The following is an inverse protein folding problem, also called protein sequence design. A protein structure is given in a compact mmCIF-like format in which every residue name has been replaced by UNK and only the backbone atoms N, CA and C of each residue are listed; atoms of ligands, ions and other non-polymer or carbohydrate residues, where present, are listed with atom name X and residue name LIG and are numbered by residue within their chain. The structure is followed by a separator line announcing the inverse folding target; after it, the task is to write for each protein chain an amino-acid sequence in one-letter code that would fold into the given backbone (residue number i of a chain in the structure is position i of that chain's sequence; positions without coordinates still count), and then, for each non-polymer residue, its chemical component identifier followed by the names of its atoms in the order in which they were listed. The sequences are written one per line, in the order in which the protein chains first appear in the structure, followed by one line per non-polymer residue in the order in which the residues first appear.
data_IF_866709039230
#
_entry.id   IF_866709039230
#
_cell.length_a   1.000
_cell.length_b   1.000
_cell.length_c   1.000
_cell.angle_alpha   90.00
_cell.angle_beta   90.00
_cell.angle_gamma   90.00
#
_symmetry.space_group_name_H-M   'P 1'
#
loop_
_entity.id
_entity.type
_entity.pdbx_description
1 polymer ?
#
# COMPACT_ATOMS: atom_id res chain seq x y z
N UNK A 1 2.90 26.02 10.69
CA UNK A 1 4.14 25.79 9.67
C UNK A 1 3.68 26.49 8.43
N UNK A 2 5.20 26.88 8.24
CA UNK A 2 5.45 28.09 6.95
C UNK A 2 5.00 26.91 5.43
N UNK A 3 4.90 27.42 4.36
CA UNK A 3 4.78 26.64 3.32
C UNK A 3 6.45 26.64 2.87
N UNK A 4 7.07 26.69 2.85
CA UNK A 4 8.91 25.72 2.73
C UNK A 4 9.04 25.35 4.01
N UNK A 5 8.24 25.13 5.00
CA UNK A 5 8.53 24.05 6.46
C UNK A 5 7.16 22.53 5.84
N UNK A 6 6.59 22.81 5.31
CA UNK A 6 5.75 22.46 4.61
C UNK A 6 6.35 21.30 3.33
N UNK A 7 6.68 21.85 2.22
CA UNK A 7 7.31 21.61 1.37
C UNK A 7 8.47 20.85 2.13
N UNK A 8 9.58 20.85 2.38
CA UNK A 8 10.97 20.08 3.29
C UNK A 8 10.21 19.26 3.89
N UNK A 9 8.71 19.12 4.40
CA UNK A 9 8.32 17.89 5.45
C UNK A 9 7.77 17.27 3.69
N UNK A 10 7.36 17.43 2.76
CA UNK A 10 6.80 16.17 1.97
C UNK A 10 7.72 15.85 1.21
N UNK A 11 8.44 16.48 0.74
CA UNK A 11 9.99 15.70 0.34
C UNK A 11 10.70 14.63 1.15
N UNK A 12 10.82 14.76 2.47
CA UNK A 12 11.47 14.01 3.20
C UNK A 12 10.45 13.00 3.61
N UNK A 13 9.10 13.20 3.18
CA UNK A 13 8.03 11.99 3.38
C UNK A 13 8.22 11.08 2.45
N UNK A 14 8.50 11.71 1.12
CA UNK A 14 8.47 10.81 -0.47
C UNK A 14 9.86 10.19 -0.13
N UNK A 15 10.96 11.03 0.28
CA UNK A 15 12.23 9.99 0.21
C UNK A 15 12.21 9.07 1.12
N UNK A 16 11.51 9.07 2.11
CA UNK A 16 11.66 8.31 3.34
C UNK A 16 10.49 7.17 2.98
N UNK A 17 9.78 7.15 2.00
CA UNK A 17 8.76 6.31 1.52
C UNK A 17 9.09 5.21 0.62
N UNK A 18 9.64 5.96 -0.26
CA UNK A 18 10.17 5.03 -1.17
C UNK A 18 11.55 4.10 -0.78
N UNK A 19 12.51 4.58 -0.03
CA UNK A 19 13.09 4.05 0.92
C UNK A 19 12.97 2.89 1.53
N UNK A 20 11.88 3.14 1.91
CA UNK A 20 11.15 1.81 2.48
C UNK A 20 10.18 0.72 1.84
N UNK A 21 9.68 1.29 0.58
CA UNK A 21 9.42 1.00 0.03
C UNK A 21 10.14 -0.02 -0.95
N UNK A 22 11.59 0.44 -1.90
CA UNK A 22 12.54 -0.60 -2.43
C UNK A 22 12.78 -1.01 -1.34
N UNK A 23 13.36 -0.79 -0.07
CA UNK A 23 13.87 -1.83 0.66
C UNK A 23 13.28 -3.07 0.83
N UNK A 24 11.83 -2.93 1.01
CA UNK A 24 10.57 -4.23 1.32
C UNK A 24 10.53 -5.09 -0.21
N UNK A 25 10.56 -4.15 -1.45
CA UNK A 25 10.78 -4.66 -2.87
C UNK A 25 11.94 -5.40 -2.69
N UNK A 26 13.28 -4.87 -2.51
CA UNK A 26 14.62 -6.14 -2.71
C UNK A 26 14.78 -7.06 -1.44
N UNK A 27 13.76 -7.10 -0.41
CA UNK A 27 13.75 -8.40 0.85
C UNK A 27 12.84 -9.27 -0.07
N UNK A 28 11.94 -8.70 -0.89
CA UNK A 28 10.48 -9.98 -1.20
C UNK A 28 11.70 -10.61 -2.65
N UNK A 29 12.29 -9.64 -3.28
CA UNK A 29 13.00 -10.51 -4.54
C UNK A 29 13.75 -11.11 -3.98
N UNK A 30 14.57 -10.93 -2.60
CA UNK A 30 15.86 -12.04 -2.27
C UNK A 30 14.94 -13.32 -1.67
N UNK A 31 13.82 -12.99 -1.17
CA UNK A 31 13.05 -14.42 -1.00
C UNK A 31 12.77 -15.13 -2.50
N UNK A 32 12.33 -14.52 -3.51
CA UNK A 32 11.94 -15.08 -4.12
C UNK A 32 13.27 -16.04 -5.09
N UNK A 33 14.90 -15.19 -5.02
CA UNK A 33 16.05 -15.67 -5.46
C UNK A 33 16.34 -16.86 -4.58
N UNK A 34 15.89 -16.92 -3.42
CA UNK A 34 16.59 -17.75 -2.35
C UNK A 34 15.32 -18.76 -2.57
N UNK A 35 14.34 -18.81 -3.31
CA UNK A 35 13.46 -20.16 -4.09
C UNK A 35 12.53 -20.32 -2.63
N UNK A 36 12.17 -19.38 -1.99
CA UNK A 36 11.08 -19.56 -0.41
C UNK A 36 9.93 -19.80 -1.06
N UNK A 37 8.86 -20.68 -1.01
CA UNK A 37 7.78 -20.48 -1.43
C UNK A 37 6.72 -19.59 -1.18
N UNK A 38 6.11 -19.22 -2.16
CA UNK A 38 5.29 -17.69 -1.86
C UNK A 38 4.30 -18.05 -0.49
N UNK A 39 3.94 -19.49 -0.63
CA UNK A 39 2.45 -19.41 1.10
C UNK A 39 3.58 -19.33 1.77
N UNK A 40 4.68 -19.20 2.03
CA UNK A 40 5.21 -18.53 3.03
C UNK A 40 5.50 -16.96 3.21
N UNK A 41 6.31 -16.56 2.32
CA UNK A 41 5.99 -14.98 2.06
C UNK A 41 4.42 -14.76 2.63
N UNK A 42 3.90 -14.99 1.95
CA UNK A 42 2.16 -14.39 1.93
C UNK A 42 1.90 -14.79 3.54
N UNK A 43 2.13 -16.00 4.07
CA UNK A 43 1.83 -16.34 5.49
C UNK A 43 2.97 -15.06 6.53
N UNK A 44 3.79 -14.74 6.26
CA UNK A 44 4.06 -13.42 6.59
C UNK A 44 3.85 -12.19 6.64
N UNK A 45 3.39 -12.23 5.23
CA UNK A 45 3.16 -10.89 4.85
C UNK A 45 1.44 -10.39 5.52
N UNK A 46 0.97 -11.76 6.15
CA UNK A 46 -0.54 -11.51 6.82
C UNK A 46 -0.14 -11.26 8.26
N UNK A 47 0.87 -12.15 8.91
CA UNK A 47 1.37 -11.53 10.51
C UNK A 47 1.31 -10.44 10.36
N UNK A 48 2.46 -9.74 9.22
CA UNK A 48 2.95 -8.17 9.73
C UNK A 48 1.86 -7.32 9.43
N UNK A 49 1.10 -7.62 8.64
CA UNK A 49 -0.73 -6.62 8.29
C UNK A 49 -0.96 -6.79 9.85
N UNK A 50 -1.24 -7.73 9.93
CA UNK A 50 -2.25 -7.98 11.78
C UNK A 50 -1.49 -7.29 12.70
N UNK A 51 -0.13 -8.01 12.70
CA UNK A 51 0.48 -7.01 13.68
C UNK A 51 0.55 -5.31 14.08
N UNK A 52 1.02 -4.82 12.54
CA UNK A 52 0.30 -3.66 12.22
C UNK A 52 -0.66 -2.91 12.54
N UNK A 53 -1.85 -3.85 12.19
CA UNK A 53 -3.58 -3.40 12.24
C UNK A 53 -3.38 -3.14 14.07
N UNK A 54 -3.18 -4.17 15.09
CA UNK A 54 -2.79 -4.69 16.30
C UNK A 54 -2.21 -3.26 17.06
N UNK A 55 -0.94 -3.32 17.01
CA UNK A 55 -0.50 -2.12 17.35
C UNK A 55 -0.70 -0.55 16.74
N UNK A 56 -1.30 -0.38 15.89
CA UNK A 56 -2.09 0.56 15.53
C UNK A 56 -3.14 0.78 16.35
N UNK A 57 -4.39 0.13 16.32
CA UNK A 57 -5.77 -0.10 17.57
C UNK A 57 -5.18 0.24 18.69
N UNK A 58 -3.98 -0.25 19.22
CA UNK A 58 -3.38 0.14 21.25
C UNK A 58 -3.14 1.59 20.45
N UNK A 59 -2.70 2.04 19.76
CA UNK A 59 -2.44 3.87 20.02
C UNK A 59 -3.32 4.24 19.65
N UNK A 60 -4.52 4.07 19.44
CA UNK A 60 -5.77 4.99 19.63
C UNK A 60 -6.42 6.28 19.58
N UNK A 61 -5.44 6.44 18.17
CA UNK A 61 -5.17 7.77 17.55
C UNK A 61 -4.03 8.93 17.95
N UNK A 62 -3.57 8.38 18.52
CA UNK A 62 -1.61 9.07 18.53
C UNK A 62 -1.28 9.10 17.23
N UNK A 63 -0.67 10.38 17.01
CA UNK A 63 0.27 10.49 16.07
C UNK A 63 1.85 10.11 15.90
N UNK A 64 1.90 9.43 17.22
CA UNK A 64 3.39 8.41 17.53
C UNK A 64 4.21 7.61 16.41
N UNK A 65 5.11 7.67 15.85
CA UNK A 65 5.48 6.89 14.87
C UNK A 65 7.22 6.50 15.39
N UNK A 66 7.71 5.09 14.87
CA UNK A 66 8.93 5.19 15.00
C UNK A 66 9.93 5.57 14.11
N UNK A 67 9.33 6.64 13.33
CA UNK A 67 10.07 7.48 12.05
C UNK A 67 9.77 8.90 12.65
N UNK A 68 10.54 9.71 12.55
CA UNK A 68 10.19 11.07 13.31
C UNK A 68 9.42 11.90 11.86
N UNK A 69 9.92 11.43 10.71
CA UNK A 69 9.08 12.45 9.74
C UNK A 69 7.66 12.11 9.61
N UNK A 70 6.80 10.75 9.61
CA UNK A 70 5.78 10.40 9.71
C UNK A 70 5.10 11.12 11.01
N UNK A 71 5.51 10.78 12.13
CA UNK A 71 4.94 11.77 13.49
C UNK A 71 4.75 12.95 13.23
N UNK A 72 5.57 13.96 12.38
CA UNK A 72 5.66 15.45 12.30
C UNK A 72 4.22 15.23 11.00
N UNK A 73 4.36 14.62 9.68
CA UNK A 73 3.37 14.52 9.36
C UNK A 73 2.05 14.23 9.44
N UNK A 74 2.13 13.61 10.25
CA UNK A 74 0.52 13.02 11.06
C UNK A 74 0.23 13.84 12.03
N UNK A 75 0.94 14.68 12.63
CA UNK A 75 0.44 16.22 13.72
C UNK A 75 -0.26 17.13 12.63
N UNK A 76 0.44 17.60 11.88
CA UNK A 76 0.17 18.57 10.38
C UNK A 76 -1.28 18.07 10.16
N UNK A 77 -1.28 16.58 9.51
CA UNK A 77 -2.69 16.20 8.62
C UNK A 77 -3.49 15.96 9.83
N UNK A 78 -3.58 15.51 11.19
CA UNK A 78 -4.61 15.71 11.70
C UNK A 78 -5.35 16.89 12.69
N UNK A 79 -4.00 17.65 12.47
CA UNK A 79 -4.70 19.43 12.81
C UNK A 79 -5.26 19.91 11.83
N UNK A 80 -4.79 19.49 10.51
CA UNK A 80 -5.83 19.68 9.29
C UNK A 80 -7.09 19.38 8.81
N UNK A 81 -7.20 17.57 9.30
CA UNK A 81 -8.41 16.95 9.05
C UNK A 81 -9.32 16.65 9.85
N UNK A 82 -8.77 17.14 11.12
CA UNK A 82 -9.61 16.80 12.35
C UNK A 82 -10.23 15.69 12.82
N UNK A 83 -11.77 15.41 12.59
CA UNK A 83 -12.74 14.50 13.09
C UNK A 83 -12.00 12.88 12.01
N UNK A 84 -11.59 13.84 10.23
CA UNK A 84 -11.82 12.92 8.95
C UNK A 84 -10.77 12.41 9.10
N UNK A 85 -9.08 13.00 9.95
CA UNK A 85 -8.25 12.01 10.34
C UNK A 85 -8.81 10.59 10.96
N UNK A 86 -9.53 10.83 11.79
CA UNK A 86 -9.71 9.59 13.27
C UNK A 86 -10.83 8.53 11.82
N UNK A 87 -11.29 8.88 10.58
CA UNK A 87 -12.06 7.71 9.96
C UNK A 87 -11.06 7.35 8.88
N UNK A 88 -10.33 8.24 8.60
CA UNK A 88 -9.30 7.20 7.60
C UNK A 88 -8.49 6.75 8.45
N UNK A 89 -8.10 6.68 9.17
CA UNK A 89 -6.65 6.19 10.59
C UNK A 89 -7.70 4.78 11.05
N UNK A 90 -8.94 4.92 11.52
CA UNK A 90 -9.69 3.74 11.32
C UNK A 90 -9.94 2.74 9.87
N UNK A 91 -9.92 3.21 8.81
CA UNK A 91 -10.38 2.49 7.32
C UNK A 91 -9.09 2.15 6.88
N UNK A 92 -7.72 2.73 7.17
CA UNK A 92 -6.32 2.29 6.83
C UNK A 92 -6.34 0.95 7.80
N UNK A 93 -6.68 0.79 9.01
CA UNK A 93 -6.69 -0.37 9.63
C UNK A 93 -7.65 -1.57 9.52
N UNK A 94 -8.90 -1.30 9.01
CA UNK A 94 -9.51 -1.96 8.71
C UNK A 94 -9.31 -2.83 6.93
N UNK A 95 -8.39 -2.35 6.25
CA UNK A 95 -7.58 -2.63 4.93
C UNK A 95 -6.58 -3.83 5.51
N UNK A 96 -5.71 -2.67 6.25
CA UNK A 96 -4.58 -4.01 6.63
C UNK A 96 -5.20 -5.21 7.02
N UNK A 97 -6.39 -5.25 8.01
CA UNK A 97 -6.98 -6.63 8.45
C UNK A 97 -7.61 -7.18 7.10
N UNK A 98 -8.18 -6.81 6.22
CA UNK A 98 -8.69 -6.74 5.04
C UNK A 98 -7.29 -7.89 4.13
N UNK A 99 -6.47 -7.05 4.38
CA UNK A 99 -5.39 -7.78 3.11
C UNK A 99 -4.20 -8.73 3.82
N UNK A 100 -4.44 -8.92 5.40
CA UNK A 100 -4.05 -9.28 5.96
C UNK A 100 -5.04 -11.31 5.72
N UNK A 101 -5.77 -10.97 5.92
CA UNK A 101 -6.75 -12.00 5.84
C UNK A 101 -6.55 -12.63 4.31
N UNK A 102 -6.86 -11.86 3.57
CA UNK A 102 -6.47 -11.86 1.56
C UNK A 102 -5.09 -12.61 1.37
N UNK A 103 -4.03 -12.16 2.23
CA UNK A 103 -3.00 -12.85 2.37
C UNK A 103 -2.92 -14.34 2.96
N UNK A 104 -3.32 -14.68 4.04
CA UNK A 104 -3.72 -15.69 4.97
C UNK A 104 -4.51 -16.82 3.97
N UNK A 105 -5.42 -16.22 3.03
CA UNK A 105 -6.13 -17.02 2.43
C UNK A 105 -5.28 -18.02 1.43
N UNK A 106 -4.65 -16.42 0.88
CA UNK A 106 -3.75 -16.98 -0.48
C UNK A 106 -2.38 -17.71 0.00
N UNK A 107 -2.18 -17.82 1.21
CA UNK A 107 -0.52 -18.73 1.87
C UNK A 107 -1.43 -20.79 1.87
N UNK A 108 -2.63 -20.25 2.41
CA UNK A 108 -3.22 -21.60 2.45
C UNK A 108 -3.58 -22.23 1.19
N UNK A 109 -4.28 -21.73 0.02
CA UNK A 109 -4.71 -21.93 -1.38
C UNK A 109 -3.05 -22.15 -1.86
N UNK A 110 -1.97 -21.61 -2.00
CA UNK A 110 -0.26 -22.24 -2.51
C UNK A 110 0.15 -22.77 -1.33
N UNK A 111 0.07 -23.79 -0.28
CA UNK A 111 1.15 -24.16 0.59
C UNK A 111 1.60 -25.63 -0.25
N UNK A 112 1.27 -26.02 -1.25
CA UNK A 112 1.67 -27.03 -1.97
C UNK A 112 2.34 -26.40 -2.86
N UNK A 113 2.29 -25.60 -3.72
CA UNK A 113 2.57 -25.04 -5.18
C UNK A 113 3.94 -24.79 -5.10
N UNK A 114 4.39 -25.79 -6.30
CA UNK A 114 5.87 -25.71 -6.83
C UNK A 114 6.10 -24.50 -7.84
N UNK A 115 5.03 -23.57 -8.05
CA UNK A 115 5.72 -22.71 -9.15
C UNK A 115 6.66 -22.57 -8.78
N UNK A 116 7.95 -22.07 -10.17
CA UNK A 116 9.04 -21.61 -10.16
C UNK A 116 8.54 -20.23 -10.82
N UNK A 117 8.72 -19.29 -9.84
CA UNK A 117 8.45 -17.71 -10.20
C UNK A 117 10.06 -16.92 -10.52
N UNK A 118 11.13 -18.11 -11.29
CA UNK A 118 12.12 -17.73 -11.96
C UNK A 118 12.13 -17.84 -13.17
N UNK A 119 11.12 -18.17 -13.85
CA UNK A 119 10.76 -18.33 -15.30
C UNK A 119 10.79 -17.14 -15.71
N UNK A 120 11.69 -16.75 -17.13
CA UNK A 120 11.71 -15.39 -17.73
C UNK A 120 9.82 -14.81 -17.79
N UNK A 121 9.17 -15.57 -18.25
CA UNK A 121 7.97 -14.83 -18.45
C UNK A 121 7.34 -14.64 -17.19
N UNK A 122 7.37 -14.86 -16.20
CA UNK A 122 7.42 -14.51 -14.78
C UNK A 122 7.95 -13.58 -14.17
N UNK A 123 9.26 -13.54 -14.66
CA UNK A 123 10.12 -12.44 -14.18
C UNK A 123 9.34 -10.96 -14.80
N UNK A 124 9.34 -10.86 -16.01
CA UNK A 124 8.82 -9.63 -16.57
C UNK A 124 7.50 -9.25 -16.15
N UNK A 125 6.61 -10.47 -15.70
CA UNK A 125 5.32 -10.07 -14.84
C UNK A 125 5.52 -9.49 -13.87
N UNK A 126 6.60 -9.84 -12.60
CA UNK A 126 6.60 -9.16 -11.37
C UNK A 126 7.12 -7.88 -11.92
N UNK A 127 8.16 -8.04 -12.37
CA UNK A 127 9.11 -6.44 -12.60
C UNK A 127 7.73 -5.38 -13.49
N UNK A 128 7.22 -5.63 -14.46
CA UNK A 128 5.47 -5.04 -14.32
C UNK A 128 4.97 -4.47 -13.56
N UNK A 129 4.60 -5.67 -12.78
CA UNK A 129 4.09 -5.31 -11.46
C UNK A 129 4.44 -4.49 -10.82
N UNK A 130 5.56 -4.51 -10.09
CA UNK A 130 6.21 -3.61 -9.41
C UNK A 130 6.82 -2.47 -9.80
N UNK A 131 6.85 -2.28 -11.08
CA UNK A 131 6.63 -0.74 -11.41
C UNK A 131 5.80 0.17 -11.52
N UNK A 132 4.04 -0.64 -11.42
CA UNK A 132 3.08 0.07 -11.54
C UNK A 132 2.79 0.09 -10.00
N UNK A 133 3.55 -0.49 -9.13
CA UNK A 133 3.13 -0.40 -7.92
C UNK A 133 3.95 0.95 -7.28
N UNK A 134 5.05 1.02 -7.86
CA UNK A 134 6.29 1.76 -7.56
C UNK A 134 5.11 3.13 -7.68
N UNK A 135 4.88 3.54 -8.98
CA UNK A 135 4.15 4.11 -10.12
C UNK A 135 2.84 4.53 -8.91
N UNK A 136 2.40 3.61 -8.29
CA UNK A 136 1.03 4.10 -7.69
C UNK A 136 1.11 4.80 -6.58
N UNK A 137 1.79 4.33 -6.13
CA UNK A 137 2.61 4.19 -4.38
C UNK A 137 2.89 6.11 -4.50
N UNK A 138 3.57 6.17 -5.42
CA UNK A 138 3.91 8.03 -5.84
C UNK A 138 2.69 8.59 -5.92
N UNK A 139 2.18 8.70 -7.08
CA UNK A 139 1.35 9.09 -7.41
C UNK A 139 0.14 9.77 -6.11
N UNK A 140 -0.38 8.22 -5.83
CA UNK A 140 -0.87 8.04 -4.46
C UNK A 140 -0.94 9.34 -3.25
N UNK A 141 0.80 9.46 -3.13
CA UNK A 141 1.79 10.19 -2.14
C UNK A 141 1.11 11.47 -2.83
N UNK A 142 1.10 11.65 -3.89
CA UNK A 142 1.27 13.23 -4.01
C UNK A 142 0.23 13.69 -4.40
N UNK A 143 -0.86 13.08 -4.83
CA UNK A 143 -2.58 13.41 -5.11
C UNK A 143 -3.00 13.98 -3.57
N UNK A 144 -2.25 12.98 -2.92
CA UNK A 144 -2.82 12.93 -1.20
C UNK A 144 -1.98 14.36 -0.43
N UNK A 145 -1.11 14.63 -0.62
CA UNK A 145 0.01 15.92 -0.22
C UNK A 145 -0.82 16.55 -0.30
N UNK A 146 -0.87 17.29 -2.30
CA UNK A 146 -1.50 17.95 -2.79
C UNK A 146 -3.23 18.25 -2.38
N UNK A 147 -3.74 17.20 -2.07
CA UNK A 147 -4.85 17.46 -1.83
C UNK A 147 -5.25 17.92 -0.29
N UNK A 148 -4.18 17.71 0.75
CA UNK A 148 -4.38 18.01 2.25
C UNK A 148 -3.77 19.32 2.07
N UNK A 149 -2.96 19.70 1.37
CA UNK A 149 -2.20 21.48 1.68
C UNK A 149 -2.77 22.40 0.94
N UNK A 150 -3.31 22.13 -0.22
CA UNK A 150 -4.37 23.05 -0.57
C UNK A 150 -5.70 23.31 -0.86
N UNK A 151 -6.04 22.13 0.29
CA UNK A 151 -7.71 22.32 0.43
C UNK A 151 -7.67 23.35 1.94
N UNK A 152 -9.12 23.86 2.01
CA UNK A 152 -9.61 24.34 3.24
C UNK A 152 -9.99 23.50 4.01
N UNK A 153 -10.58 23.34 5.61
CA UNK A 153 -10.49 22.55 6.10
C UNK A 153 -12.45 22.01 6.03
N UNK A 154 -13.27 23.22 5.19
CA UNK A 154 -14.64 23.07 4.68
C UNK A 154 -14.48 22.02 3.57
N UNK A 155 -13.43 22.38 2.90
CA UNK A 155 -13.35 21.00 1.78
C UNK A 155 -12.94 19.63 2.46
N UNK A 156 -12.30 19.63 2.94
CA UNK A 156 -11.84 18.25 3.71
C UNK A 156 -12.72 17.67 4.62
N UNK A 157 -14.11 18.50 4.31
CA UNK A 157 -15.03 17.42 4.90
C UNK A 157 -15.64 15.99 4.15
N UNK A 158 -15.69 14.81 4.67
CA UNK A 158 -16.00 13.82 3.61
C UNK A 158 -15.02 13.58 2.66
N UNK A 159 -13.63 14.21 2.75
CA UNK A 159 -12.59 13.57 2.09
C UNK A 159 -12.46 12.03 2.43
N UNK A 160 -12.77 11.48 3.23
CA UNK A 160 -12.12 9.93 3.73
C UNK A 160 -13.23 9.14 2.50
N UNK A 161 -14.21 9.38 2.95
CA UNK A 161 -15.60 8.40 1.83
C UNK A 161 -15.16 8.78 0.65
N UNK A 162 -15.10 9.90 0.07
CA UNK A 162 -14.72 9.89 -1.72
C UNK A 162 -12.79 9.53 -1.66
N UNK A 163 -12.36 9.59 -1.17
CA UNK A 163 -11.09 9.22 -0.83
C UNK A 163 -11.31 7.92 -1.59
N UNK A 164 -11.82 6.33 -0.62
CA UNK A 164 -12.12 5.33 -0.74
C UNK A 164 -13.24 5.17 -1.85
N UNK A 165 -14.08 5.68 -1.95
CA UNK A 165 -14.56 5.29 -3.19
C UNK A 165 -14.16 5.84 -4.75
N UNK A 166 -13.11 6.55 -5.19
CA UNK A 166 -12.06 6.77 -5.70
C UNK A 166 -10.96 5.72 -6.19
N UNK A 167 -11.00 4.93 -4.70
CA UNK A 167 -10.01 3.83 -4.93
C UNK A 167 -10.36 2.64 -5.19
N UNK A 168 -11.75 2.27 -4.54
CA UNK A 168 -12.86 1.41 -5.03
C UNK A 168 -12.80 1.14 -6.72
N UNK A 169 -12.94 2.13 -7.14
CA UNK A 169 -13.59 2.72 -8.59
C UNK A 169 -11.98 2.01 -9.39
N UNK A 170 -11.00 2.54 -8.98
CA UNK A 170 -9.79 2.43 -9.68
C UNK A 170 -8.69 0.99 -9.53
N UNK A 171 -8.94 0.43 -8.19
CA UNK A 171 -9.34 -1.06 -7.95
C UNK A 171 -10.11 -2.19 -9.15
N UNK A 172 -11.12 -1.58 -9.01
CA UNK A 172 -12.28 -2.84 -10.07
C UNK A 172 -11.46 -2.66 -11.61
N UNK A 173 -11.73 -1.19 -11.74
CA UNK A 173 -10.54 -0.72 -12.81
C UNK A 173 -9.57 -1.58 -13.67
N UNK A 174 -8.47 -1.55 -12.65
CA UNK A 174 -7.59 -2.60 -12.65
C UNK A 174 -7.51 -4.07 -12.51
N UNK A 175 -8.89 -4.56 -11.99
CA UNK A 175 -8.79 -5.61 -11.21
C UNK A 175 -9.71 -6.37 -13.01
N UNK A 176 -10.39 -5.35 -13.79
CA UNK A 176 -10.98 -5.78 -14.96
C UNK A 176 -9.81 -6.27 -15.97
N UNK A 177 -8.74 -5.24 -15.53
CA UNK A 177 -7.36 -5.15 -16.91
C UNK A 177 -6.38 -6.11 -16.62
N UNK A 178 -6.29 -6.54 -15.18
CA UNK A 178 -5.46 -7.61 -14.70
C UNK A 178 -7.01 -8.98 -15.22
N UNK A 179 -7.39 -9.43 -15.03
CA UNK A 179 -8.25 -10.37 -15.55
C UNK A 179 -8.54 -10.37 -17.32
N UNK A 180 -8.50 -9.18 -17.86
CA UNK A 180 -8.38 -9.70 -19.43
C UNK A 180 -6.95 -10.04 -19.87
N UNK A 181 -6.05 -9.19 -19.45
CA UNK A 181 -4.67 -9.93 -19.61
C UNK A 181 -4.35 -11.24 -19.37
N UNK A 182 -4.20 -12.06 -17.80
CA UNK A 182 -4.58 -12.98 -17.89
C UNK A 182 -5.10 -13.87 -18.29
N UNK A 183 -6.64 -13.58 -18.67
CA UNK A 183 -7.25 -14.67 -19.40
C UNK A 183 -6.64 -14.80 -20.95
N UNK A 184 -6.58 -13.22 -21.59
CA UNK A 184 -5.63 -13.51 -23.10
C UNK A 184 -4.79 -14.13 -22.81
N UNK A 185 -3.32 -14.25 -22.02
CA UNK A 185 -2.47 -14.76 -22.13
C UNK A 185 -2.14 -16.70 -21.49
N UNK A 186 -3.86 -17.11 -20.87
CA UNK A 186 -4.33 -18.51 -20.82
C UNK A 186 -4.68 -18.88 -21.97
N UNK A 187 -5.44 -18.21 -22.40
CA UNK A 187 -6.24 -18.62 -23.73
C UNK A 187 -4.86 -18.83 -24.87
N UNK A 188 -3.66 -17.91 -25.37
CA UNK A 188 -2.98 -17.79 -26.19
C UNK A 188 -2.23 -18.97 -25.91
N UNK A 189 -1.82 -19.76 -24.45
CA UNK A 189 -0.82 -20.74 -24.17
C UNK A 189 -1.59 -22.33 -24.89
N UNK A 190 -2.83 -22.03 -25.06
CA UNK A 190 -4.02 -23.42 -25.26
C UNK A 190 -4.01 -23.81 -26.30
N UNK A 191 -4.56 -22.73 -26.90
CA UNK A 191 -4.09 -22.49 -29.09
C UNK A 191 -2.78 -22.22 -29.23
#
# INVERSE_FOLDING_TARGET
MNGNEIKNLRMKQLAVTNVILLSCLILFYLMIFFSMNIAHILLVLGILCFIHAGVRMKKGGSTKSIIPIYEKVAIYEKEKLGDEWYKQSKLKNIVYLIIGCIAFLQSYMNWNSTVNFLKPDMIGMFVGITILLLITANVSLLIHNRKIDYSSVKELKGYTWKSVLVAIVLGIVLAIVFFTFIFSYVISNII
#
